data_IF_886943926814
#
_entry.id   IF_886943926814
#
_cell.length_a   1.000
_cell.length_b   1.000
_cell.length_c   1.000
_cell.angle_alpha   90.00
_cell.angle_beta   90.00
_cell.angle_gamma   90.00
#
_symmetry.space_group_name_H-M   'P 1'
#
loop_
_entity.id
_entity.type
_entity.pdbx_description
1 polymer ?
#
# COMPACT_ATOMS: atom_id res chain seq x y z
N UNK A 1 -46.68 68.34 59.60
CA UNK A 1 -46.28 67.04 58.82
C UNK A 1 -45.44 67.11 57.48
N UNK A 2 -44.17 66.82 57.56
CA UNK A 2 -43.48 67.25 56.06
C UNK A 2 -42.97 65.65 55.54
N UNK A 3 -43.30 65.40 54.49
CA UNK A 3 -43.36 64.09 53.51
C UNK A 3 -42.14 64.29 52.92
N UNK A 4 -41.23 63.90 53.07
CA UNK A 4 -39.78 63.50 52.29
C UNK A 4 -39.74 62.66 51.22
N UNK A 5 -39.82 62.51 50.20
CA UNK A 5 -39.37 61.28 49.25
C UNK A 5 -38.56 60.96 48.52
N UNK A 6 -37.87 59.98 47.65
CA UNK A 6 -36.91 59.91 47.06
C UNK A 6 -37.24 60.43 45.72
N UNK A 7 -37.18 61.27 44.72
CA UNK A 7 -37.24 61.28 43.32
C UNK A 7 -36.90 59.91 42.73
N UNK A 8 -38.02 59.43 42.12
CA UNK A 8 -38.00 58.37 40.85
C UNK A 8 -36.77 58.38 40.31
N UNK A 9 -36.41 59.72 39.30
CA UNK A 9 -35.56 59.78 38.51
C UNK A 9 -34.11 60.69 39.25
N UNK A 10 -33.41 59.90 39.48
CA UNK A 10 -32.43 60.68 40.11
C UNK A 10 -31.03 61.31 39.02
N UNK A 11 -31.13 62.37 39.13
CA UNK A 11 -30.36 63.26 38.00
C UNK A 11 -28.83 63.55 38.77
N UNK A 12 -27.94 63.71 38.38
CA UNK A 12 -26.54 64.65 38.96
C UNK A 12 -26.19 63.42 39.99
N UNK A 13 -25.90 61.60 39.88
CA UNK A 13 -25.15 61.25 40.43
C UNK A 13 -23.93 60.76 39.93
N UNK A 14 -22.70 60.93 40.52
CA UNK A 14 -21.54 60.46 40.01
C UNK A 14 -21.48 59.02 40.07
N UNK A 15 -21.80 58.45 41.15
CA UNK A 15 -21.33 56.70 41.42
C UNK A 15 -22.59 56.12 42.14
N UNK A 16 -22.38 55.02 41.95
CA UNK A 16 -23.22 54.09 43.19
C UNK A 16 -22.35 52.70 42.93
N UNK A 17 -21.96 52.34 44.13
CA UNK A 17 -21.12 51.30 44.74
C UNK A 17 -22.17 50.26 45.10
N UNK A 18 -22.17 48.90 44.75
CA UNK A 18 -22.83 47.67 45.61
C UNK A 18 -22.05 46.37 45.40
N UNK A 19 -22.04 45.64 46.13
CA UNK A 19 -21.73 44.18 46.04
C UNK A 19 -22.31 43.58 45.20
N UNK A 20 -23.24 43.56 44.47
CA UNK A 20 -24.12 42.47 43.91
C UNK A 20 -25.12 43.66 42.82
N UNK A 21 -25.04 43.75 42.07
CA UNK A 21 -26.40 44.06 40.52
C UNK A 21 -27.17 42.89 40.11
N UNK A 22 -28.61 42.90 40.49
CA UNK A 22 -29.42 41.55 39.99
C UNK A 22 -30.52 42.42 39.39
N UNK A 23 -30.49 42.15 38.07
CA UNK A 23 -31.31 42.19 36.60
C UNK A 23 -32.02 41.45 36.94
N UNK A 24 -33.64 41.10 37.47
CA UNK A 24 -34.67 40.56 37.50
C UNK A 24 -34.83 39.79 36.17
N UNK A 25 -35.09 38.58 35.93
CA UNK A 25 -35.77 38.18 34.32
C UNK A 25 -37.06 37.20 34.63
N UNK A 26 -37.20 36.93 33.14
CA UNK A 26 -38.57 36.19 33.84
C UNK A 26 -38.35 34.55 34.04
N UNK A 27 -38.96 33.70 34.65
CA UNK A 27 -38.57 31.79 35.12
C UNK A 27 -37.30 32.27 35.69
N UNK A 28 -37.35 32.89 36.59
CA UNK A 28 -35.62 32.47 37.39
C UNK A 28 -34.19 32.84 36.52
N UNK A 29 -34.37 33.40 35.27
CA UNK A 29 -33.14 34.11 34.25
C UNK A 29 -32.46 35.07 34.44
N UNK A 30 -32.11 35.45 36.09
CA UNK A 30 -31.79 37.00 36.51
C UNK A 30 -30.12 37.07 35.77
N UNK A 31 -30.03 38.18 35.81
CA UNK A 31 -28.62 38.67 35.31
C UNK A 31 -28.12 39.37 36.05
N UNK A 32 -27.00 38.57 37.04
CA UNK A 32 -26.30 39.01 37.86
C UNK A 32 -24.90 39.52 37.70
N UNK A 33 -24.22 41.06 37.99
CA UNK A 33 -22.54 41.17 38.03
C UNK A 33 -22.90 41.22 39.29
N UNK A 34 -21.10 41.07 40.17
CA UNK A 34 -20.22 40.72 41.50
C UNK A 34 -19.22 40.48 41.05
N UNK A 35 -18.55 40.19 42.33
CA UNK A 35 -17.51 40.01 42.00
C UNK A 35 -16.16 38.92 41.73
N UNK A 36 -17.63 37.60 41.28
CA UNK A 36 -17.10 36.73 40.04
C UNK A 36 -17.41 36.93 39.19
N UNK A 37 -17.81 38.07 38.26
CA UNK A 37 -18.21 38.45 37.48
C UNK A 37 -19.64 38.34 36.78
N UNK A 38 -19.74 38.19 35.57
CA UNK A 38 -21.26 37.85 35.09
C UNK A 38 -21.87 37.11 34.83
N UNK A 39 -23.07 36.70 35.39
CA UNK A 39 -23.61 35.86 35.20
C UNK A 39 -25.04 35.86 34.52
N UNK A 40 -25.44 35.39 33.07
CA UNK A 40 -26.39 36.02 31.98
C UNK A 40 -27.49 34.81 32.54
N UNK A 41 -27.69 34.40 33.82
CA UNK A 41 -28.70 33.66 33.98
C UNK A 41 -29.50 32.55 32.94
N UNK A 42 -28.57 31.67 32.05
CA UNK A 42 -29.12 31.44 31.06
C UNK A 42 -29.81 32.24 29.62
N UNK A 43 -29.78 33.15 30.17
CA UNK A 43 -30.10 34.37 28.84
C UNK A 43 -29.14 33.75 27.65
N UNK A 44 -29.39 34.59 26.60
CA UNK A 44 -28.43 34.62 25.25
C UNK A 44 -27.88 36.10 25.55
N UNK A 45 -26.67 35.95 25.09
CA UNK A 45 -25.78 37.63 24.80
C UNK A 45 -25.73 37.78 23.91
N UNK A 46 -26.36 38.55 23.11
CA UNK A 46 -27.03 39.14 22.05
C UNK A 46 -26.18 40.68 21.70
N UNK A 47 -25.81 40.45 20.31
CA UNK A 47 -25.05 42.18 20.10
C UNK A 47 -23.45 41.48 20.12
N UNK A 48 -23.10 40.79 20.43
CA UNK A 48 -21.32 40.60 20.31
C UNK A 48 -21.25 40.35 18.98
N UNK A 49 -20.05 41.24 18.59
CA UNK A 49 -18.80 41.94 17.63
C UNK A 49 -18.10 40.32 17.57
N UNK A 50 -17.50 40.44 16.57
CA UNK A 50 -16.62 39.28 16.26
C UNK A 50 -15.67 39.57 17.01
N UNK A 51 -14.80 38.62 18.04
CA UNK A 51 -13.90 39.10 18.87
C UNK A 51 -12.57 38.75 17.68
N UNK A 52 -11.60 39.88 18.14
CA UNK A 52 -10.20 39.98 17.62
C UNK A 52 -8.77 39.67 18.31
N UNK A 53 -9.31 40.09 19.57
CA UNK A 53 -8.33 39.70 20.40
C UNK A 53 -8.11 38.54 20.98
N UNK A 54 -7.19 37.74 21.99
CA UNK A 54 -6.70 36.84 21.79
C UNK A 54 -7.70 36.02 23.58
N UNK A 55 -8.29 37.94 23.96
CA UNK A 55 -9.12 37.98 25.22
C UNK A 55 -11.24 38.09 24.86
N UNK A 56 -10.96 38.38 23.68
CA UNK A 56 -12.23 38.62 23.49
C UNK A 56 -13.15 37.40 23.05
N UNK A 57 -14.82 37.67 23.78
CA UNK A 57 -15.87 36.75 23.30
C UNK A 57 -15.57 36.58 22.24
N UNK A 58 -16.21 35.06 21.96
CA UNK A 58 -16.32 34.49 20.25
C UNK A 58 -18.09 34.13 19.94
N UNK A 59 -18.46 35.08 18.89
CA UNK A 59 -19.76 34.61 18.89
C UNK A 59 -20.15 33.41 17.54
N UNK A 60 -21.12 33.19 17.52
CA UNK A 60 -21.77 31.76 16.85
C UNK A 60 -20.71 31.98 16.03
N UNK A 61 -21.06 33.15 14.77
CA UNK A 61 -20.73 32.74 13.53
C UNK A 61 -19.44 32.45 13.29
N UNK A 62 -18.49 33.01 14.15
CA UNK A 62 -17.30 32.19 14.46
C UNK A 62 -16.70 31.25 14.56
N UNK A 63 -17.55 30.51 15.44
CA UNK A 63 -17.78 28.79 15.76
C UNK A 63 -18.60 28.16 14.74
N UNK A 64 -19.51 28.46 13.73
CA UNK A 64 -19.95 28.12 12.76
C UNK A 64 -18.90 28.22 11.39
N UNK A 65 -17.82 29.06 10.82
CA UNK A 65 -17.28 29.23 10.42
C UNK A 65 -15.73 27.94 9.97
N UNK A 66 -15.68 27.67 11.21
CA UNK A 66 -14.43 26.43 11.80
C UNK A 66 -15.61 25.38 11.45
N UNK A 67 -17.10 24.93 12.03
CA UNK A 67 -17.61 23.96 11.99
C UNK A 67 -18.23 23.83 10.62
N UNK A 68 -18.36 24.69 9.55
CA UNK A 68 -18.31 24.39 8.61
C UNK A 68 -17.48 24.28 7.62
N UNK A 69 -16.23 24.29 7.88
CA UNK A 69 -15.60 23.78 6.97
C UNK A 69 -15.52 22.32 6.71
N UNK A 70 -15.02 22.28 5.34
CA UNK A 70 -15.04 20.79 5.23
C UNK A 70 -13.64 20.15 4.43
N UNK A 71 -13.70 18.97 4.38
CA UNK A 71 -12.46 18.46 4.45
C UNK A 71 -13.01 16.58 2.83
N UNK A 72 -12.02 17.13 2.04
CA UNK A 72 -12.01 16.32 0.59
C UNK A 72 -10.86 15.45 0.33
N UNK A 73 -10.61 14.33 -0.23
CA UNK A 73 -9.38 13.29 -0.42
C UNK A 73 -9.38 13.29 -2.26
N UNK A 74 -8.29 13.57 -2.49
CA UNK A 74 -8.22 13.31 -3.90
C UNK A 74 -7.34 11.87 -4.13
N UNK A 75 -7.81 11.08 -5.04
CA UNK A 75 -6.92 10.15 -5.88
C UNK A 75 -5.84 11.00 -7.08
N UNK A 76 -5.47 9.87 -7.76
CA UNK A 76 -5.15 10.05 -8.81
C UNK A 76 -6.26 10.79 -10.02
N UNK A 77 -7.11 10.23 -10.12
CA UNK A 77 -8.33 10.52 -10.32
C UNK A 77 -9.28 11.14 -9.42
N UNK A 78 -10.63 11.94 -9.66
CA UNK A 78 -11.73 12.21 -8.71
C UNK A 78 -11.67 12.02 -7.16
N UNK A 79 -12.00 12.60 -6.64
CA UNK A 79 -12.39 13.37 -5.29
C UNK A 79 -13.43 12.30 -4.46
N UNK A 80 -12.89 12.41 -3.09
CA UNK A 80 -14.40 11.83 -2.23
C UNK A 80 -15.39 13.12 -2.03
N UNK A 81 -16.23 12.60 -1.07
CA UNK A 81 -17.63 13.08 -0.92
C UNK A 81 -17.24 14.25 -0.12
N UNK A 82 -17.18 15.78 0.00
CA UNK A 82 -17.17 16.40 1.46
C UNK A 82 -17.42 16.22 2.58
N UNK A 83 -17.06 15.83 3.44
CA UNK A 83 -17.58 15.96 5.10
C UNK A 83 -16.86 17.18 5.69
N UNK A 84 -18.28 17.55 6.61
CA UNK A 84 -18.26 18.55 7.22
C UNK A 84 -17.29 18.09 8.65
N UNK A 85 -16.26 18.96 9.13
CA UNK A 85 -15.28 18.65 10.41
C UNK A 85 -16.82 18.56 11.82
N UNK A 86 -18.04 18.93 11.73
CA UNK A 86 -19.17 19.01 12.94
C UNK A 86 -19.82 17.54 12.34
N UNK A 87 -19.72 16.92 12.14
CA UNK A 87 -20.06 15.40 11.27
C UNK A 87 -20.71 15.05 12.39
N UNK A 88 -22.17 15.02 12.55
CA UNK A 88 -22.76 14.18 13.53
C UNK A 88 -22.58 12.49 13.81
N UNK A 89 -21.75 12.09 14.98
CA UNK A 89 -21.19 10.65 14.84
C UNK A 89 -20.13 10.16 14.67
N UNK A 90 -19.03 12.04 14.80
CA UNK A 90 -17.68 12.05 13.93
C UNK A 90 -17.51 11.66 13.28
N UNK A 91 -16.35 11.51 12.42
CA UNK A 91 -15.49 11.63 10.85
C UNK A 91 -14.82 10.09 11.34
N UNK A 92 -14.89 9.79 10.37
CA UNK A 92 -13.81 8.47 9.55
C UNK A 92 -13.64 8.25 8.02
N UNK A 93 -12.24 8.25 7.67
CA UNK A 93 -11.97 8.46 6.94
C UNK A 93 -11.20 6.95 6.49
N UNK A 94 -11.83 5.86 5.56
CA UNK A 94 -11.07 4.56 5.22
C UNK A 94 -10.19 4.95 4.16
N UNK A 95 -8.70 4.05 4.72
CA UNK A 95 -7.86 4.20 3.38
C UNK A 95 -7.85 2.82 2.99
N UNK A 96 -8.53 2.91 1.86
CA UNK A 96 -9.25 1.25 1.03
C UNK A 96 -8.02 0.72 0.51
N UNK A 97 -7.22 -0.11 -0.08
CA UNK A 97 -6.58 -0.62 -1.21
C UNK A 97 -7.38 -1.30 -1.92
N UNK A 98 -6.56 -1.41 -3.58
CA UNK A 98 -7.66 -2.75 -4.53
C UNK A 98 -7.58 -3.99 -3.88
N UNK A 99 -8.58 -4.60 -3.97
CA UNK A 99 -8.97 -5.65 -3.54
C UNK A 99 -7.37 -6.46 -4.30
N UNK A 100 -6.67 -7.50 -3.29
CA UNK A 100 -5.78 -8.61 -3.12
C UNK A 100 -4.74 -8.24 -4.65
N UNK A 101 -4.70 -6.31 -4.50
CA UNK A 101 -2.97 -6.07 -4.41
C UNK A 101 -2.79 -4.80 -3.71
N UNK A 102 -3.38 -4.13 -2.64
CA UNK A 102 -3.03 -3.17 -1.62
C UNK A 102 -3.88 -3.81 -0.42
N UNK A 103 -3.41 -3.69 0.70
CA UNK A 103 -3.53 -4.45 2.28
C UNK A 103 -3.36 -2.80 2.85
N UNK A 104 -4.41 -2.53 3.80
CA UNK A 104 -4.52 -1.55 4.65
C UNK A 104 -4.66 -1.71 6.06
N UNK A 105 -3.93 -1.39 7.06
CA UNK A 105 -4.32 -1.91 8.39
C UNK A 105 -4.06 -0.77 9.52
N UNK A 106 -5.42 -0.33 10.15
CA UNK A 106 -5.12 0.81 11.05
C UNK A 106 -5.12 0.04 12.25
N UNK A 107 -4.14 0.70 13.23
CA UNK A 107 -4.22 0.53 14.50
C UNK A 107 -3.14 0.97 15.43
N UNK A 108 -3.83 1.78 16.50
CA UNK A 108 -2.79 2.53 17.21
C UNK A 108 -3.44 3.76 16.43
N UNK A 109 -2.06 5.06 16.61
CA UNK A 109 -2.01 6.22 16.08
C UNK A 109 -1.72 6.05 14.24
N UNK A 110 -1.68 4.68 13.54
CA UNK A 110 -1.04 4.64 12.07
C UNK A 110 -2.02 3.67 11.54
N UNK A 111 -2.12 4.05 10.25
CA UNK A 111 -2.61 3.21 9.06
C UNK A 111 -1.47 2.90 8.17
N UNK A 112 -0.97 1.44 7.97
CA UNK A 112 -0.20 0.96 7.42
C UNK A 112 -0.69 0.29 5.89
N UNK A 113 0.14 0.82 4.83
CA UNK A 113 0.10 0.55 3.49
C UNK A 113 0.97 0.08 3.02
N UNK A 114 0.38 -1.86 2.35
CA UNK A 114 0.97 -2.35 1.77
C UNK A 114 1.25 -3.03 0.82
N UNK A 115 1.81 -3.92 -0.19
CA UNK A 115 1.29 -4.74 -0.95
C UNK A 115 0.70 -5.92 -0.34
N UNK A 116 -0.24 -6.63 -1.09
CA UNK A 116 -0.97 -7.90 -0.36
C UNK A 116 -0.24 -8.89 -1.16
N UNK A 117 -0.11 -10.17 -0.31
CA UNK A 117 0.53 -11.29 -0.26
C UNK A 117 0.90 -11.97 -1.33
N UNK A 118 -0.18 -12.29 -1.97
CA UNK A 118 -0.02 -12.54 -3.54
C UNK A 118 0.62 -11.68 -4.50
N UNK A 119 0.49 -10.22 -4.51
CA UNK A 119 1.27 -9.47 -5.07
C UNK A 119 3.10 -9.83 -4.28
N UNK A 120 3.57 -9.66 -3.35
CA UNK A 120 4.90 -10.23 -2.60
C UNK A 120 5.11 -11.49 -3.08
N UNK A 121 4.45 -12.62 -3.00
CA UNK A 121 4.50 -13.37 -3.84
C UNK A 121 5.05 -13.34 -5.38
N UNK A 122 4.20 -13.25 -5.95
CA UNK A 122 4.16 -12.78 -7.63
C UNK A 122 5.81 -12.28 -7.80
N UNK A 123 6.00 -10.68 -7.14
CA UNK A 123 7.71 -10.69 -7.40
C UNK A 123 8.67 -10.68 -6.49
N UNK A 124 8.38 -11.95 -5.71
CA UNK A 124 9.25 -12.67 -5.08
C UNK A 124 9.47 -13.62 -5.90
N UNK A 125 9.00 -14.53 -6.73
CA UNK A 125 9.10 -15.64 -8.00
C UNK A 125 10.38 -14.92 -8.63
N UNK A 126 11.73 -14.59 -8.41
CA UNK A 126 12.90 -14.51 -9.66
C UNK A 126 13.64 -15.89 -9.37
N UNK A 127 13.86 -15.77 -10.72
CA UNK A 127 14.86 -17.23 -11.57
C UNK A 127 15.67 -18.19 -10.60
N UNK A 128 16.71 -17.35 -10.04
CA UNK A 128 17.43 -17.26 -8.63
C UNK A 128 16.72 -18.11 -7.71
N UNK A 129 15.54 -18.23 -7.30
CA UNK A 129 14.92 -18.98 -6.13
C UNK A 129 14.10 -20.20 -6.48
N UNK A 130 13.21 -19.80 -6.93
CA UNK A 130 12.23 -20.54 -7.93
C UNK A 130 11.44 -20.40 -9.22
N UNK A 131 11.45 -21.68 -10.02
CA UNK A 131 10.91 -21.32 -11.11
C UNK A 131 9.63 -22.10 -11.39
N UNK A 132 8.79 -22.36 -10.57
CA UNK A 132 7.29 -23.05 -10.17
C UNK A 132 6.56 -22.12 -10.93
N UNK A 133 6.87 -20.53 -11.44
CA UNK A 133 5.86 -19.82 -11.85
C UNK A 133 5.81 -20.04 -13.53
N UNK A 134 7.27 -20.74 -14.05
CA UNK A 134 6.94 -20.95 -15.27
C UNK A 134 6.30 -22.03 -15.63
N UNK A 135 5.19 -20.95 -16.70
CA UNK A 135 4.14 -21.71 -16.91
C UNK A 135 4.78 -23.21 -18.32
N UNK A 136 3.76 -24.01 -18.52
CA UNK A 136 4.43 -25.25 -19.84
C UNK A 136 5.06 -24.61 -20.89
N UNK A 137 4.94 -23.23 -21.10
CA UNK A 137 5.56 -22.89 -22.51
C UNK A 137 6.79 -22.47 -22.15
N UNK A 138 6.88 -21.32 -21.04
CA UNK A 138 8.31 -20.74 -20.60
C UNK A 138 9.19 -22.06 -19.83
N UNK A 139 8.64 -23.05 -19.56
CA UNK A 139 9.41 -24.78 -19.27
C UNK A 139 9.90 -25.52 -20.31
N UNK A 140 9.24 -24.93 -21.40
CA UNK A 140 9.48 -25.50 -22.86
C UNK A 140 10.84 -24.70 -23.65
N UNK A 141 10.19 -23.34 -23.22
CA UNK A 141 11.32 -22.26 -23.58
C UNK A 141 12.93 -22.53 -22.71
N UNK A 142 12.84 -22.71 -21.84
CA UNK A 142 14.15 -23.41 -21.10
C UNK A 142 15.02 -24.51 -21.42
N UNK A 143 13.83 -25.02 -21.48
CA UNK A 143 14.69 -26.84 -22.17
C UNK A 143 15.24 -26.46 -24.32
N UNK A 144 14.96 -25.50 -24.55
CA UNK A 144 14.71 -25.25 -26.14
C UNK A 144 15.91 -24.26 -26.06
N UNK A 145 16.14 -23.10 -25.12
CA UNK A 145 17.51 -22.58 -24.69
C UNK A 145 18.49 -23.62 -24.63
N UNK A 146 18.47 -24.42 -24.10
CA UNK A 146 19.24 -25.61 -24.03
C UNK A 146 19.54 -26.62 -24.72
N UNK A 147 19.43 -26.63 -25.79
CA UNK A 147 19.01 -27.78 -26.93
C UNK A 147 20.59 -27.67 -27.81
N UNK A 148 21.05 -28.76 -27.73
CA UNK A 148 21.93 -28.46 -29.07
C UNK A 148 21.84 -29.66 -30.22
N UNK A 149 22.65 -29.60 -30.95
CA UNK A 149 22.52 -30.30 -32.73
C UNK A 149 23.33 -31.28 -32.66
N UNK A 150 22.83 -32.59 -33.22
CA UNK A 150 23.53 -34.02 -33.07
C UNK A 150 23.58 -33.93 -34.61
N UNK A 151 24.77 -34.83 -35.23
CA UNK A 151 24.95 -34.93 -36.34
C UNK A 151 25.94 -35.85 -36.73
N UNK A 152 25.69 -37.05 -37.49
CA UNK A 152 27.16 -38.09 -37.97
C UNK A 152 26.91 -38.09 -39.51
N UNK A 153 28.31 -38.21 -39.50
CA UNK A 153 28.71 -37.77 -41.00
C UNK A 153 27.71 -36.86 -42.08
N UNK A 154 26.85 -37.35 -42.97
CA UNK A 154 26.24 -36.81 -43.85
C UNK A 154 24.62 -36.65 -43.39
N UNK A 155 24.23 -37.49 -41.85
CA UNK A 155 22.75 -37.02 -42.16
C UNK A 155 22.17 -36.29 -41.94
N UNK A 156 20.95 -36.20 -41.92
CA UNK A 156 20.56 -34.38 -41.04
C UNK A 156 20.56 -34.41 -39.70
N UNK A 157 20.76 -33.04 -39.03
CA UNK A 157 20.93 -32.84 -38.04
C UNK A 157 19.77 -32.73 -36.81
N UNK A 158 20.10 -33.33 -35.56
CA UNK A 158 18.87 -33.75 -34.96
C UNK A 158 19.00 -32.89 -34.05
N UNK A 159 17.38 -32.21 -33.27
CA UNK A 159 17.82 -31.52 -32.05
C UNK A 159 17.52 -32.35 -30.74
N UNK A 160 18.80 -32.11 -29.87
CA UNK A 160 18.28 -32.81 -28.45
C UNK A 160 18.06 -31.57 -27.68
N UNK A 161 17.05 -31.95 -27.08
CA UNK A 161 16.37 -30.90 -25.99
C UNK A 161 16.77 -31.23 -24.65
N UNK A 162 16.89 -30.43 -23.46
CA UNK A 162 16.45 -30.58 -22.21
C UNK A 162 15.43 -31.99 -21.56
N UNK A 163 16.16 -32.84 -21.20
CA UNK A 163 15.47 -33.91 -21.22
C UNK A 163 15.03 -35.37 -22.14
N UNK A 164 16.14 -34.70 -23.43
CA UNK A 164 16.03 -35.93 -24.46
C UNK A 164 17.11 -37.23 -24.02
N UNK A 165 16.79 -38.47 -24.14
CA UNK A 165 18.51 -39.10 -23.94
C UNK A 165 19.06 -39.44 -25.59
N UNK A 166 20.60 -39.72 -24.84
CA UNK A 166 21.27 -39.76 -26.14
C UNK A 166 21.52 -41.25 -26.32
N UNK A 167 21.60 -41.93 -27.09
CA UNK A 167 21.96 -43.67 -26.70
C UNK A 167 23.40 -44.28 -28.00
N UNK A 168 24.41 -44.27 -27.00
CA UNK A 168 25.29 -44.92 -28.24
C UNK A 168 25.24 -46.76 -28.05
N UNK A 169 25.23 -47.10 -29.12
CA UNK A 169 25.27 -48.87 -29.18
C UNK A 169 26.68 -49.52 -29.52
N UNK A 170 26.97 -50.71 -28.71
CA UNK A 170 28.30 -51.49 -29.20
C UNK A 170 27.99 -51.48 -31.20
N UNK A 171 29.02 -51.47 -31.80
CA UNK A 171 28.73 -51.78 -33.03
C UNK A 171 29.55 -53.25 -33.54
N UNK A 172 29.55 -53.80 -34.79
CA UNK A 172 30.37 -54.78 -35.12
C UNK A 172 31.84 -54.14 -34.82
N UNK A 173 32.53 -54.68 -33.94
CA UNK A 173 33.79 -54.76 -33.85
C UNK A 173 34.46 -53.27 -33.16
N UNK A 174 33.29 -52.57 -32.54
CA UNK A 174 33.52 -51.55 -31.90
C UNK A 174 32.93 -51.79 -30.08
N UNK A 175 33.33 -51.35 -29.04
CA UNK A 175 32.75 -51.47 -27.82
C UNK A 175 32.71 -49.93 -27.57
N UNK A 176 31.42 -49.62 -26.81
CA UNK A 176 31.14 -48.60 -26.45
C UNK A 176 31.02 -48.65 -24.33
N UNK A 177 31.97 -47.84 -24.00
CA UNK A 177 31.45 -47.96 -22.38
C UNK A 177 31.36 -46.45 -21.61
N UNK A 178 30.30 -46.13 -21.11
CA UNK A 178 30.45 -44.63 -19.97
C UNK A 178 30.67 -44.68 -18.97
N UNK A 179 31.67 -43.87 -18.26
CA UNK A 179 31.60 -43.66 -16.72
C UNK A 179 31.23 -42.23 -16.80
N UNK A 180 30.20 -41.99 -15.88
CA UNK A 180 30.23 -40.47 -15.59
C UNK A 180 29.75 -39.97 -17.00
N UNK A 181 30.57 -38.81 -17.47
CA UNK A 181 30.43 -37.95 -18.50
C UNK A 181 31.39 -38.36 -19.64
N UNK A 182 32.65 -39.78 -19.39
CA UNK A 182 33.55 -39.86 -20.51
C UNK A 182 32.71 -41.12 -20.79
N UNK A 183 33.28 -41.29 -22.20
CA UNK A 183 33.23 -42.43 -23.02
C UNK A 183 34.60 -42.82 -23.62
N UNK A 184 34.36 -44.14 -23.84
CA UNK A 184 35.55 -45.19 -24.15
C UNK A 184 34.59 -45.66 -25.20
N UNK A 185 35.26 -45.44 -26.46
CA UNK A 185 35.21 -46.60 -27.91
C UNK A 185 36.65 -46.52 -27.97
N UNK A 186 36.33 -47.98 -28.20
CA UNK A 186 37.52 -49.18 -28.35
C UNK A 186 37.16 -50.45 -29.38
N UNK A 187 38.14 -50.84 -29.96
CA UNK A 187 37.94 -52.09 -30.93
C UNK A 187 37.61 -53.11 -29.75
N UNK A 188 36.72 -54.20 -30.42
CA UNK A 188 36.30 -55.25 -29.85
C UNK A 188 37.18 -56.12 -30.08
N UNK A 189 38.23 -56.46 -30.14
CA UNK A 189 39.31 -57.10 -30.61
C UNK A 189 39.91 -58.56 -30.81
N UNK A 190 38.02 -58.95 -29.56
CA UNK A 190 37.96 -60.92 -29.81
C UNK A 190 37.09 -60.94 -30.93
N UNK A 191 36.65 -59.94 -31.69
CA UNK A 191 35.90 -59.59 -32.94
C UNK A 191 36.70 -59.38 -34.53
N UNK A 192 38.05 -59.54 -33.93
CA UNK A 192 39.08 -59.11 -35.29
C UNK A 192 39.78 -60.14 -35.28
N UNK A 193 39.75 -60.95 -36.55
CA UNK A 193 40.19 -61.93 -37.36
C UNK A 193 41.72 -61.62 -37.33
N UNK A 194 42.52 -62.13 -36.99
CA UNK A 194 44.04 -62.21 -37.69
C UNK A 194 44.46 -61.38 -39.17
N UNK A 195 43.93 -61.78 -39.76
CA UNK A 195 43.91 -61.79 -41.08
C UNK A 195 43.11 -60.36 -41.77
N UNK A 196 42.20 -59.97 -41.19
CA UNK A 196 41.15 -58.92 -41.37
C UNK A 196 42.14 -57.44 -41.55
N UNK A 197 42.23 -57.06 -42.61
CA UNK A 197 43.13 -55.34 -42.84
C UNK A 197 42.08 -54.83 -42.56
N UNK A 198 42.25 -53.86 -41.08
CA UNK A 198 41.42 -52.67 -40.93
C UNK A 198 41.58 -51.33 -41.99
N UNK A 199 41.02 -51.62 -43.35
CA UNK A 199 40.83 -50.28 -44.19
C UNK A 199 40.03 -48.87 -43.68
N UNK A 200 40.78 -48.08 -43.50
CA UNK A 200 39.92 -46.56 -42.96
C UNK A 200 40.46 -45.95 -43.92
N UNK A 201 39.37 -45.29 -44.49
CA UNK A 201 39.53 -44.08 -45.18
C UNK A 201 39.84 -43.18 -43.67
N UNK A 202 41.00 -41.98 -43.93
CA UNK A 202 40.96 -40.94 -43.19
C UNK A 202 39.94 -40.07 -43.15
N UNK A 203 39.05 -39.62 -42.41
CA UNK A 203 37.83 -38.73 -42.39
C UNK A 203 38.79 -37.45 -42.28
N UNK A 204 38.87 -36.81 -43.48
CA UNK A 204 39.49 -35.43 -43.59
C UNK A 204 41.15 -35.15 -42.63
N UNK A 205 42.33 -34.53 -43.58
CA UNK A 205 43.57 -33.88 -43.05
C UNK A 205 43.08 -32.99 -41.74
N UNK A 206 43.73 -32.85 -40.61
CA UNK A 206 43.82 -32.31 -40.07
C UNK A 206 43.91 -30.69 -40.13
N UNK A 207 43.21 -29.78 -40.18
CA UNK A 207 43.41 -27.91 -40.42
C UNK A 207 44.51 -27.97 -39.32
#
# INVERSE_FOLDING_TARGET
>A
EYTYKLNKDLTGLDSVTSKKLTVPGTGGKDTVIDSNGINAGGNKITNVAPGVAGTDAVNKSQLDQIGNNTIKLGGNTGTTVAQNLSKTGGLQFNIVGTTGEIVTVASGDQVKVGLAQAVKDSINNKADTDLSNLTATGTTTVKDIAAWKIKANSTAAETIKGGDEVVFKDGAGVKITQSGKEFTISADTSKLSQSTKLSYTANGVAA
#
